data_IF_845219123222
#
_entry.id   IF_845219123222
#
_cell.length_a   1.000
_cell.length_b   1.000
_cell.length_c   1.000
_cell.angle_alpha   90.00
_cell.angle_beta   90.00
_cell.angle_gamma   90.00
#
_symmetry.space_group_name_H-M   'P 1'
#
loop_
_entity.id
_entity.type
_entity.pdbx_description
1 polymer ?
#
# COMPACT_ATOMS: atom_id res chain seq x y z
N UNK A 1 5.80 -54.14 17.05
CA UNK A 1 5.70 -53.10 16.46
C UNK A 1 5.00 -52.42 17.56
N UNK A 2 5.11 -51.88 18.30
CA UNK A 2 4.48 -51.12 19.23
C UNK A 2 4.99 -49.67 19.75
N UNK A 3 6.41 -49.16 18.56
CA UNK A 3 6.90 -47.93 18.80
C UNK A 3 6.65 -46.96 18.15
N UNK A 4 5.98 -47.41 17.11
CA UNK A 4 6.14 -46.19 15.71
C UNK A 4 4.74 -45.46 16.00
N UNK A 5 3.50 -46.26 16.46
CA UNK A 5 2.49 -45.68 17.15
C UNK A 5 2.48 -44.06 18.09
N UNK A 6 4.00 -44.57 18.93
CA UNK A 6 3.51 -43.27 20.09
C UNK A 6 4.82 -42.86 19.54
N UNK A 7 5.82 -42.56 18.79
CA UNK A 7 6.12 -41.44 17.92
C UNK A 7 5.16 -40.67 17.41
N UNK A 8 4.65 -41.11 16.52
CA UNK A 8 4.20 -40.39 15.38
C UNK A 8 2.71 -39.13 16.56
N UNK A 9 2.31 -40.39 17.48
CA UNK A 9 1.78 -39.26 18.38
C UNK A 9 1.93 -38.48 19.33
N UNK A 10 3.51 -38.51 19.03
CA UNK A 10 4.64 -37.39 20.22
C UNK A 10 4.76 -36.25 19.17
N UNK A 11 5.20 -36.45 17.94
CA UNK A 11 5.35 -35.57 16.91
C UNK A 11 4.29 -34.60 16.56
N UNK A 12 3.00 -35.19 16.50
CA UNK A 12 1.43 -34.38 16.56
C UNK A 12 1.88 -34.08 17.75
N UNK A 13 1.99 -34.04 19.02
CA UNK A 13 1.53 -33.05 20.24
C UNK A 13 2.78 -32.28 19.97
N UNK A 14 4.03 -32.45 19.87
CA UNK A 14 5.28 -31.71 19.20
C UNK A 14 4.42 -30.34 18.13
N UNK A 15 4.03 -30.98 17.55
CA UNK A 15 3.56 -29.77 16.36
C UNK A 15 2.34 -28.87 16.82
N UNK A 16 1.44 -29.62 17.32
CA UNK A 16 0.49 -29.09 17.85
C UNK A 16 1.10 -28.00 19.11
N UNK A 17 1.99 -28.12 20.09
CA UNK A 17 2.72 -27.20 20.70
C UNK A 17 3.19 -26.19 20.15
N UNK A 18 3.80 -26.68 19.18
CA UNK A 18 4.64 -25.48 18.29
C UNK A 18 3.78 -24.32 17.60
N UNK A 19 2.77 -25.23 17.18
CA UNK A 19 1.61 -24.08 16.80
C UNK A 19 0.81 -23.32 17.56
N UNK A 20 1.06 -23.82 19.39
CA UNK A 20 0.47 -23.26 20.31
C UNK A 20 1.48 -22.11 20.15
N UNK A 21 2.52 -21.91 20.04
CA UNK A 21 4.23 -21.69 20.59
C UNK A 21 4.76 -22.23 22.02
N UNK A 22 4.11 -23.13 23.02
CA UNK A 22 4.22 -23.72 23.90
C UNK A 22 5.11 -24.85 23.76
N UNK A 23 5.58 -24.56 22.80
CA UNK A 23 6.96 -26.25 22.58
C UNK A 23 7.86 -26.08 23.82
N UNK A 24 8.33 -26.93 24.84
CA UNK A 24 9.25 -27.18 25.42
C UNK A 24 10.10 -28.55 24.87
N UNK A 25 11.50 -28.26 25.14
CA UNK A 25 11.58 -29.56 25.21
C UNK A 25 11.55 -31.03 26.64
N UNK A 26 11.64 -31.98 26.35
CA UNK A 26 11.49 -32.69 27.00
C UNK A 26 12.21 -34.26 27.39
N UNK A 27 12.63 -34.31 29.14
CA UNK A 27 13.47 -35.31 29.28
C UNK A 27 12.89 -36.26 29.06
N UNK A 28 12.68 -37.17 27.97
CA UNK A 28 12.64 -38.81 28.01
C UNK A 28 14.15 -39.33 27.03
N UNK A 29 14.27 -40.49 27.60
CA UNK A 29 15.64 -41.18 27.50
C UNK A 29 15.35 -42.14 25.95
N UNK A 30 14.80 -41.60 25.18
CA UNK A 30 14.91 -42.23 23.85
C UNK A 30 16.54 -41.41 23.07
N UNK A 31 17.35 -41.59 22.92
CA UNK A 31 18.33 -40.72 22.16
C UNK A 31 18.56 -40.57 21.26
N UNK A 32 17.79 -40.91 19.91
CA UNK A 32 17.08 -40.53 18.78
C UNK A 32 16.17 -39.01 18.81
N UNK A 33 14.90 -39.30 19.65
CA UNK A 33 13.57 -38.39 20.07
C UNK A 33 14.12 -37.06 20.60
N UNK A 34 15.36 -37.32 21.68
CA UNK A 34 15.78 -36.48 22.33
C UNK A 34 16.45 -35.26 21.47
N UNK A 35 17.34 -35.92 20.68
CA UNK A 35 18.05 -35.12 19.52
C UNK A 35 17.07 -34.32 18.11
N UNK A 36 16.05 -35.16 18.35
CA UNK A 36 15.18 -34.87 17.38
C UNK A 36 14.39 -33.29 18.00
N UNK A 37 13.81 -33.52 19.34
CA UNK A 37 13.19 -32.24 19.93
C UNK A 37 14.51 -31.23 20.24
N UNK A 38 15.76 -31.56 20.35
CA UNK A 38 16.49 -30.27 20.33
C UNK A 38 16.66 -29.72 18.77
N UNK A 39 16.52 -30.58 18.13
CA UNK A 39 16.71 -29.92 16.67
C UNK A 39 15.59 -29.13 16.55
N UNK A 40 14.23 -29.84 16.32
CA UNK A 40 12.99 -29.13 16.25
C UNK A 40 13.16 -27.45 16.98
N UNK A 41 13.38 -27.57 18.18
CA UNK A 41 13.68 -26.09 19.40
C UNK A 41 14.57 -25.61 18.70
N UNK A 42 15.99 -25.79 18.03
CA UNK A 42 16.48 -24.93 17.39
C UNK A 42 16.19 -24.76 16.38
N UNK A 43 15.15 -24.74 15.42
CA UNK A 43 14.99 -24.85 14.73
C UNK A 43 13.52 -23.71 14.35
N UNK A 44 12.63 -24.13 15.87
CA UNK A 44 11.40 -23.09 15.84
C UNK A 44 12.02 -21.83 16.56
N UNK A 45 13.27 -21.54 17.53
CA UNK A 45 13.62 -20.59 18.27
C UNK A 45 14.64 -19.83 16.96
N UNK A 46 15.45 -20.33 15.73
CA UNK A 46 15.63 -19.53 14.91
C UNK A 46 15.34 -19.20 13.69
N UNK A 47 13.82 -19.91 13.59
CA UNK A 47 12.79 -19.42 12.71
C UNK A 47 12.43 -18.00 13.65
N UNK A 48 11.80 -18.13 15.02
CA UNK A 48 11.46 -16.26 15.54
C UNK A 48 12.43 -15.77 15.46
N UNK A 49 13.50 -15.85 15.94
CA UNK A 49 14.51 -14.91 15.68
C UNK A 49 15.08 -14.09 14.29
N UNK A 50 14.33 -15.09 13.53
CA UNK A 50 14.90 -14.55 11.64
C UNK A 50 13.34 -13.91 11.44
N UNK A 51 12.24 -14.38 11.93
CA UNK A 51 10.86 -13.30 12.02
C UNK A 51 10.59 -12.04 13.06
N UNK A 52 11.44 -12.07 13.63
CA UNK A 52 11.84 -10.40 14.52
C UNK A 52 12.95 -10.02 13.73
N UNK A 53 14.08 -10.58 13.17
CA UNK A 53 14.74 -9.87 12.44
C UNK A 53 14.38 -9.13 11.24
N UNK A 54 13.33 -9.70 9.92
CA UNK A 54 12.85 -9.82 9.20
C UNK A 54 11.71 -7.67 9.65
N UNK A 55 10.93 -7.97 10.45
CA UNK A 55 9.98 -7.13 11.25
C UNK A 55 10.75 -5.95 11.66
N UNK A 56 11.57 -6.03 12.33
CA UNK A 56 13.20 -4.96 12.97
C UNK A 56 13.70 -4.17 11.76
N UNK A 57 14.26 -5.53 10.83
CA UNK A 57 14.88 -4.49 9.31
C UNK A 57 13.29 -3.95 8.79
N UNK A 58 12.11 -4.32 8.47
CA UNK A 58 11.25 -3.73 7.88
C UNK A 58 10.85 -2.33 8.94
N UNK A 59 10.81 -2.18 10.25
CA UNK A 59 10.57 -0.78 10.41
C UNK A 59 11.73 -0.35 10.25
N UNK A 60 12.77 -0.31 10.64
CA UNK A 60 13.95 0.54 10.53
C UNK A 60 14.33 1.29 9.06
N UNK A 61 13.88 0.36 7.99
CA UNK A 61 13.75 0.87 6.27
C UNK A 61 12.23 2.35 6.67
N UNK A 62 10.97 1.32 7.36
CA UNK A 62 10.44 2.42 7.11
C UNK A 62 10.70 4.20 8.32
N UNK A 63 11.30 4.08 9.04
CA UNK A 63 11.83 4.98 9.39
C UNK A 63 12.98 5.98 8.89
N UNK A 64 13.89 5.20 7.77
CA UNK A 64 14.96 5.57 7.37
C UNK A 64 14.15 6.44 6.14
N UNK A 65 13.39 6.12 5.45
CA UNK A 65 12.47 6.65 4.39
C UNK A 65 11.70 7.76 4.87
N UNK A 66 10.94 7.58 6.23
CA UNK A 66 10.23 8.74 6.62
C UNK A 66 10.73 9.74 6.88
N UNK A 67 12.28 10.01 7.45
CA UNK A 67 13.31 10.60 7.96
C UNK A 67 13.58 11.38 6.80
N UNK A 68 14.08 10.79 5.61
CA UNK A 68 14.25 10.95 4.13
C UNK A 68 13.71 12.40 3.47
N UNK A 69 12.32 11.67 3.79
CA UNK A 69 11.29 12.53 3.01
C UNK A 69 11.12 13.43 3.98
N UNK A 70 10.87 13.70 5.18
CA UNK A 70 10.62 14.72 6.02
C UNK A 70 11.95 15.98 5.09
N UNK A 71 13.19 15.14 5.35
CA UNK A 71 14.47 16.21 5.72
C UNK A 71 14.56 16.57 4.02
N UNK A 72 13.53 16.23 3.02
CA UNK A 72 13.91 16.19 1.43
C UNK A 72 13.13 17.79 0.99
N UNK A 73 11.72 17.23 1.79
CA UNK A 73 11.00 18.19 1.48
C UNK A 73 11.41 20.05 1.68
N UNK A 74 11.95 19.94 2.40
CA UNK A 74 11.72 21.59 2.42
C UNK A 74 13.08 21.92 1.55
N UNK A 75 14.18 21.51 1.47
CA UNK A 75 15.07 22.03 0.59
C UNK A 75 14.72 21.75 -0.87
N UNK A 76 13.95 21.34 -1.27
CA UNK A 76 13.27 20.79 -2.56
C UNK A 76 12.03 21.53 -2.84
N UNK A 77 11.35 22.53 -1.56
CA UNK A 77 10.07 23.56 -1.77
C UNK A 77 11.52 24.29 -2.49
N UNK A 78 12.19 24.62 -1.54
CA UNK A 78 13.20 26.08 -1.74
C UNK A 78 13.77 26.06 -3.36
N UNK A 79 14.05 25.05 -3.73
CA UNK A 79 14.34 24.82 -5.25
C UNK A 79 13.53 25.51 -6.02
N UNK A 80 11.99 24.61 -5.70
CA UNK A 80 11.18 25.10 -6.80
C UNK A 80 11.01 26.14 -6.26
N UNK A 81 10.48 27.16 -5.39
CA UNK A 81 10.89 28.65 -5.22
C UNK A 81 12.03 29.58 -5.78
N UNK A 82 13.02 29.24 -5.38
CA UNK A 82 14.21 29.50 -6.11
C UNK A 82 14.13 29.93 -8.15
N UNK A 83 13.65 28.87 -8.50
CA UNK A 83 13.03 28.49 -9.82
C UNK A 83 12.27 29.72 -10.28
N UNK A 84 11.02 29.76 -9.81
CA UNK A 84 9.90 30.41 -9.88
C UNK A 84 10.26 31.69 -10.16
N UNK A 85 10.92 31.90 -8.57
CA UNK A 85 11.80 33.39 -8.68
C UNK A 85 12.73 33.61 -9.63
N UNK A 86 13.87 32.88 -10.14
CA UNK A 86 14.83 32.78 -11.27
C UNK A 86 13.63 32.83 -12.90
N UNK A 87 12.55 32.00 -12.93
CA UNK A 87 12.13 32.40 -14.25
C UNK A 87 11.32 33.61 -14.16
N UNK A 88 11.27 34.70 -13.10
CA UNK A 88 10.54 35.70 -13.50
C UNK A 88 11.42 37.16 -14.15
N UNK A 89 13.13 36.85 -13.72
CA UNK A 89 14.30 37.36 -14.15
C UNK A 89 15.36 37.41 -15.24
N UNK A 90 14.99 35.80 -15.76
CA UNK A 90 15.60 35.17 -16.48
C UNK A 90 15.60 36.18 -17.78
N UNK A 91 16.17 35.78 -18.89
CA UNK A 91 16.26 36.40 -20.47
C UNK A 91 15.94 34.91 -21.33
N UNK A 92 15.58 35.22 -22.47
CA UNK A 92 15.05 34.34 -23.44
C UNK A 92 16.49 33.05 -23.74
N UNK A 93 17.49 33.29 -22.97
CA UNK A 93 19.17 32.39 -22.94
C UNK A 93 18.44 31.64 -22.02
N UNK A 94 18.31 32.30 -20.26
CA UNK A 94 18.38 31.42 -19.52
C UNK A 94 17.66 30.92 -19.28
N UNK A 95 16.38 31.09 -19.11
CA UNK A 95 15.04 30.62 -19.30
C UNK A 95 14.54 29.26 -19.25
N UNK A 96 15.62 28.44 -20.82
CA UNK A 96 15.40 27.25 -20.43
C UNK A 96 16.07 26.02 -19.72
N UNK A 97 17.39 26.59 -19.27
CA UNK A 97 17.97 26.07 -18.11
C UNK A 97 16.80 25.83 -16.71
N UNK A 98 16.40 27.39 -16.36
CA UNK A 98 15.64 27.40 -15.31
C UNK A 98 14.63 26.20 -15.23
N UNK A 99 13.57 25.97 -16.16
CA UNK A 99 12.59 25.24 -16.45
C UNK A 99 13.11 24.04 -16.23
N UNK A 100 14.31 23.67 -16.75
CA UNK A 100 14.61 22.22 -16.67
C UNK A 100 15.42 22.22 -15.54
N UNK A 101 15.77 22.99 -13.96
CA UNK A 101 16.01 22.54 -12.96
C UNK A 101 15.00 22.49 -12.08
N UNK A 102 13.62 23.35 -12.57
CA UNK A 102 12.23 23.32 -11.89
C UNK A 102 12.13 21.21 -12.26
N UNK A 103 11.84 21.25 -13.69
CA UNK A 103 11.26 20.30 -13.73
C UNK A 103 11.64 18.92 -13.10
N UNK A 104 13.62 18.98 -12.97
CA UNK A 104 14.28 18.07 -12.14
C UNK A 104 13.43 17.95 -10.46
N UNK A 105 13.46 19.42 -9.90
CA UNK A 105 12.82 19.63 -8.81
C UNK A 105 11.86 18.54 -8.74
N UNK A 106 10.53 18.73 -9.12
CA UNK A 106 9.07 18.04 -9.33
C UNK A 106 9.19 16.55 -9.58
N UNK A 107 9.88 16.36 -10.41
CA UNK A 107 10.39 14.74 -10.80
C UNK A 107 10.86 14.26 -9.14
N UNK A 108 11.84 15.15 -8.51
CA UNK A 108 12.10 14.46 -7.56
C UNK A 108 11.51 14.45 -6.33
N UNK A 109 10.39 15.45 -6.37
CA UNK A 109 8.77 15.19 -5.41
C UNK A 109 8.23 14.70 -5.12
N UNK A 110 8.31 13.74 -6.51
CA UNK A 110 7.50 13.23 -7.24
C UNK A 110 7.76 11.58 -6.67
N UNK A 111 9.33 11.62 -7.28
CA UNK A 111 9.97 9.91 -6.67
C UNK A 111 10.07 9.51 -5.24
N UNK A 112 10.18 10.87 -4.43
CA UNK A 112 9.86 11.01 -2.67
C UNK A 112 8.81 10.77 -2.00
N UNK A 113 8.05 10.68 -2.82
CA UNK A 113 6.38 10.87 -2.22
C UNK A 113 6.23 9.49 -2.92
N UNK A 114 6.51 8.72 -3.75
CA UNK A 114 5.87 7.32 -4.34
C UNK A 114 6.77 6.37 -3.55
N UNK A 115 7.93 6.97 -3.22
CA UNK A 115 9.35 5.76 -2.60
C UNK A 115 8.20 6.01 -1.33
N UNK A 116 8.20 7.03 -0.38
CA UNK A 116 7.42 7.16 0.91
C UNK A 116 5.80 6.34 1.05
N UNK A 117 5.11 6.22 -0.20
CA UNK A 117 3.95 5.62 -0.23
C UNK A 117 3.95 4.04 -0.32
N UNK A 118 5.10 3.59 -1.59
CA UNK A 118 5.58 1.74 -1.43
C UNK A 118 6.22 1.52 -0.24
N UNK A 119 6.91 2.17 0.32
CA UNK A 119 7.40 2.06 2.11
C UNK A 119 6.49 1.68 3.32
N UNK A 120 5.27 2.21 2.69
CA UNK A 120 4.52 2.34 4.04
C UNK A 120 3.28 1.35 3.39
N UNK A 121 3.21 1.02 2.36
CA UNK A 121 2.68 -0.22 1.83
C UNK A 121 3.14 -1.84 1.89
N UNK A 122 4.49 -1.72 2.01
CA UNK A 122 5.20 -2.75 2.43
C UNK A 122 5.35 -3.14 3.72
N UNK A 123 4.98 -1.92 4.65
CA UNK A 123 5.23 -1.97 6.48
C UNK A 123 3.44 -2.86 6.92
N UNK A 124 2.88 -2.95 6.31
CA UNK A 124 1.25 -3.21 6.64
C UNK A 124 0.95 -1.87 7.11
N UNK A 125 0.71 -0.77 7.04
CA UNK A 125 1.36 0.00 7.41
C UNK A 125 -0.71 0.99 7.21
N UNK A 126 -0.80 0.21 5.68
CA UNK A 126 -2.01 0.62 5.23
C UNK A 126 -2.89 -0.14 6.07
N UNK A 127 -3.44 -0.10 6.89
CA UNK A 127 -4.95 -0.26 7.59
C UNK A 127 -6.38 -0.39 6.71
N UNK A 128 -6.61 -1.20 5.52
CA UNK A 128 -8.08 -1.00 4.81
C UNK A 128 -9.48 -0.89 6.17
N UNK A 129 -9.98 0.34 5.53
CA UNK A 129 -11.20 0.51 6.37
C UNK A 129 -12.17 -0.17 5.05
N UNK A 130 -12.41 -0.87 4.82
CA UNK A 130 -13.86 -0.72 3.68
C UNK A 130 -15.01 -0.62 4.18
N UNK A 131 -15.87 0.25 3.80
CA UNK A 131 -17.06 0.50 4.30
C UNK A 131 -18.12 0.37 3.16
N UNK A 132 -19.85 -0.12 3.21
CA UNK A 132 -20.07 0.27 2.25
C UNK A 132 -20.48 1.77 2.13
N UNK A 133 -20.52 1.67 0.72
CA UNK A 133 -21.05 3.59 0.46
C UNK A 133 -20.83 3.55 -1.04
N UNK A 134 -21.76 4.35 -1.47
CA UNK A 134 -22.45 4.78 -3.28
C UNK A 134 -20.62 5.18 -3.73
N UNK A 135 -20.57 4.30 -4.97
CA UNK A 135 -19.37 4.71 -5.60
C UNK A 135 -19.06 5.74 -6.51
N UNK A 136 -20.55 6.14 -7.23
CA UNK A 136 -20.22 6.92 -7.85
C UNK A 136 -19.94 8.48 -7.22
N UNK A 137 -20.62 8.62 -6.42
CA UNK A 137 -19.58 10.40 -5.83
C UNK A 137 -17.66 9.85 -5.76
N UNK A 138 -17.58 8.55 -5.52
CA UNK A 138 -16.02 8.53 -5.61
C UNK A 138 -15.27 8.61 -7.00
N UNK A 139 -15.92 8.50 -7.96
CA UNK A 139 -15.75 8.30 -8.95
C UNK A 139 -16.03 10.00 -10.08
N UNK A 140 -16.82 10.24 -9.47
CA UNK A 140 -16.98 11.59 -9.98
C UNK A 140 -15.95 12.51 -9.37
N UNK A 141 -15.24 12.21 -8.09
CA UNK A 141 -14.37 13.09 -7.58
C UNK A 141 -12.97 12.64 -8.35
N UNK A 142 -12.36 11.55 -8.61
CA UNK A 142 -11.53 11.35 -8.93
C UNK A 142 -11.48 11.97 -10.48
N UNK A 143 -12.32 11.91 -11.64
CA UNK A 143 -12.65 12.46 -13.06
C UNK A 143 -12.43 13.83 -12.42
N UNK A 144 -13.19 14.69 -11.57
CA UNK A 144 -12.60 16.07 -11.25
C UNK A 144 -11.11 16.52 -11.00
N UNK A 145 -10.85 15.78 -10.53
CA UNK A 145 -9.25 16.16 -10.08
C UNK A 145 -8.38 15.83 -10.95
N UNK A 146 -8.68 14.32 -11.79
CA UNK A 146 -7.73 14.02 -13.17
C UNK A 146 -8.02 15.44 -14.77
N UNK A 147 -8.98 16.28 -14.61
CA UNK A 147 -9.30 16.82 -15.30
C UNK A 147 -8.25 17.75 -16.06
N UNK A 148 -8.12 18.57 -15.00
CA UNK A 148 -6.82 18.95 -15.51
C UNK A 148 -5.47 19.33 -16.13
N UNK A 149 -5.51 18.08 -15.72
CA UNK A 149 -4.33 16.93 -16.51
C UNK A 149 -4.59 16.02 -18.05
N UNK A 150 -6.29 15.52 -17.63
CA UNK A 150 -6.60 15.57 -18.96
C UNK A 150 -6.94 16.56 -20.48
N UNK A 151 -7.00 17.90 -19.69
CA UNK A 151 -7.16 18.50 -20.64
C UNK A 151 -5.63 19.29 -21.54
N UNK A 152 -5.26 19.31 -20.31
CA UNK A 152 -2.86 19.50 -20.61
C UNK A 152 -3.10 18.76 -21.87
N UNK A 153 -3.50 16.91 -22.10
CA UNK A 153 -2.94 16.09 -22.73
C UNK A 153 -4.39 16.13 -24.30
N UNK A 154 -5.44 16.90 -24.24
CA UNK A 154 -6.39 16.84 -24.71
C UNK A 154 -7.77 16.07 -24.89
N UNK A 155 -7.26 15.27 -23.92
CA UNK A 155 -8.02 14.26 -23.55
C UNK A 155 -9.55 14.34 -22.85
N UNK A 156 -10.88 14.11 -22.88
CA UNK A 156 -11.99 14.16 -22.22
C UNK A 156 -12.15 13.31 -21.18
N UNK A 157 -12.41 13.75 -19.96
CA UNK A 157 -13.18 12.70 -19.03
C UNK A 157 -14.33 12.71 -18.47
N UNK A 158 -15.15 12.03 -18.69
CA UNK A 158 -16.73 11.55 -18.53
C UNK A 158 -16.82 10.83 -17.52
N UNK A 159 -17.79 11.07 -16.26
CA UNK A 159 -18.08 9.68 -15.31
C UNK A 159 -19.56 9.53 -15.76
N UNK A 160 -19.87 8.61 -16.20
CA UNK A 160 -21.17 7.87 -16.01
C UNK A 160 -21.67 6.85 -15.03
N UNK A 161 -22.62 6.84 -15.13
CA UNK A 161 -23.64 5.88 -13.84
C UNK A 161 -24.51 5.25 -15.01
N UNK A 162 -23.94 3.97 -15.21
CA UNK A 162 -24.80 3.16 -16.64
C UNK A 162 -25.60 2.06 -15.42
N UNK A 163 -26.07 2.26 -14.26
CA UNK A 163 -27.60 1.85 -13.94
C UNK A 163 -28.49 2.80 -14.00
N UNK A 164 -29.45 2.29 -15.60
CA UNK A 164 -30.64 3.65 -15.60
C UNK A 164 -30.15 3.68 -16.90
N UNK A 165 -30.27 3.19 -18.05
CA UNK A 165 -30.84 3.65 -19.24
C UNK A 165 -31.08 2.62 -20.21
N UNK A 166 -31.70 0.72 -19.54
CA UNK A 166 -31.65 0.01 -20.56
C UNK A 166 -33.33 -0.14 -20.64
N UNK A 167 -34.00 0.89 -19.35
CA UNK A 167 -35.98 0.81 -19.49
C UNK A 167 -36.59 2.14 -19.43
N UNK A 168 -36.28 2.97 -20.62
CA UNK A 168 -36.94 4.03 -20.91
C UNK A 168 -38.18 3.55 -22.22
N UNK A 169 -38.96 2.91 -22.01
CA UNK A 169 -40.04 2.49 -22.02
C UNK A 169 -41.38 2.15 -21.47
N UNK A 170 -41.22 2.64 -20.08
CA UNK A 170 -42.69 3.22 -19.64
C UNK A 170 -42.45 3.76 -18.43
N UNK A 171 -43.64 4.84 -19.05
CA UNK A 171 -44.66 5.74 -17.70
C UNK A 171 -43.57 6.59 -16.99
N UNK A 172 -44.11 7.96 -17.34
CA UNK A 172 -43.91 9.43 -15.45
C UNK A 172 -44.39 8.12 -15.02
N UNK A 173 -44.12 8.55 -13.95
CA UNK A 173 -44.67 7.89 -12.14
C UNK A 173 -43.62 6.92 -11.86
N UNK A 174 -42.13 7.25 -11.41
CA UNK A 174 -41.35 6.62 -10.18
C UNK A 174 -40.11 7.08 -9.70
N UNK A 175 -40.18 8.00 -9.07
CA UNK A 175 -38.97 9.14 -8.56
C UNK A 175 -38.05 8.35 -7.28
N UNK A 176 -38.55 6.97 -6.96
CA UNK A 176 -38.29 7.21 -5.74
C UNK A 176 -36.94 5.72 -5.22
N UNK A 177 -36.71 5.38 -6.29
CA UNK A 177 -35.75 3.66 -6.18
C UNK A 177 -34.66 3.90 -7.33
N UNK A 178 -33.87 5.07 -7.01
CA UNK A 178 -32.30 5.50 -7.51
C UNK A 178 -31.77 4.57 -6.03
N UNK A 179 -31.19 3.34 -6.19
CA UNK A 179 -30.46 3.08 -5.30
C UNK A 179 -29.15 2.89 -5.89
N UNK A 180 -28.23 4.12 -5.26
CA UNK A 180 -26.95 4.10 -6.24
C UNK A 180 -25.90 3.10 -6.01
N UNK A 181 -25.16 2.35 -7.08
CA UNK A 181 -24.17 1.25 -6.84
C UNK A 181 -23.88 1.56 -5.48
N UNK A 182 -23.77 0.59 -4.69
CA UNK A 182 -22.95 0.48 -3.24
C UNK A 182 -21.64 -0.41 -3.25
N UNK A 183 -20.99 -0.06 -3.12
CA UNK A 183 -19.67 -1.04 -2.57
C UNK A 183 -18.85 -0.93 -1.68
N UNK A 184 -18.32 -2.19 -0.95
CA UNK A 184 -17.90 -2.56 0.07
C UNK A 184 -16.04 -1.61 0.02
N UNK A 185 -16.02 -0.38 0.06
CA UNK A 185 -14.66 0.02 -0.07
C UNK A 185 -13.63 0.77 0.84
N UNK A 186 -12.20 1.33 0.66
CA UNK A 186 -12.18 1.97 1.62
C UNK A 186 -11.54 3.75 0.76
N UNK A 187 -12.34 4.37 0.98
CA UNK A 187 -12.52 5.36 0.47
C UNK A 187 -11.17 6.36 -0.01
N UNK A 188 -10.04 6.48 0.92
CA UNK A 188 -8.29 6.81 0.58
C UNK A 188 -7.91 6.22 -0.20
N UNK A 189 -8.27 4.98 -0.21
CA UNK A 189 -7.16 4.55 -0.98
C UNK A 189 -7.51 3.72 -2.18
N UNK A 190 -9.22 3.26 -2.20
CA UNK A 190 -9.51 3.41 -3.75
C UNK A 190 -9.64 4.23 -4.72
N UNK A 191 -9.82 5.65 -3.65
CA UNK A 191 -9.54 7.33 -4.44
C UNK A 191 -8.00 7.44 -5.01
N UNK A 192 -7.09 6.81 -4.34
CA UNK A 192 -6.32 7.08 -4.65
C UNK A 192 -5.51 6.04 -5.93
N UNK A 193 -5.82 4.85 -5.73
CA UNK A 193 -5.53 3.71 -6.85
C UNK A 193 -6.33 4.53 -8.25
N UNK A 194 -7.63 5.17 -7.88
CA UNK A 194 -8.43 5.31 -9.42
C UNK A 194 -7.68 6.86 -10.18
N UNK A 195 -7.02 7.66 -9.12
CA UNK A 195 -6.13 8.41 -9.35
C UNK A 195 -5.13 8.29 -10.04
N UNK A 196 -4.05 7.40 -9.32
CA UNK A 196 -2.94 6.52 -10.53
C UNK A 196 -3.39 6.02 -11.82
N UNK A 197 -4.42 5.31 -11.90
CA UNK A 197 -5.60 4.87 -12.99
C UNK A 197 -5.77 5.51 -13.89
N UNK A 198 -5.67 7.54 -13.53
CA UNK A 198 -6.41 8.32 -14.70
C UNK A 198 -5.03 9.13 -15.10
N UNK A 199 -4.10 9.04 -14.06
CA UNK A 199 -2.96 10.11 -14.48
C UNK A 199 -2.05 9.17 -15.77
N UNK A 200 -2.18 7.65 -15.75
CA UNK A 200 -1.57 6.71 -16.74
C UNK A 200 -1.68 7.16 -18.13
#
# INVERSE_FOLDING_TARGET
MFGTGKIVSRLDEMLTNAMNGTFTESRYDETELSRLESKFRQYLTGRELAGERVERERTAIKELVTNISHQTKTPLANICLYTQLLEEISDENTLPYVQQIRLQAEKLDFLIRTLTKISRLESDMIRLRPKSQPVFPLVEQAVREARGQAEAKAVTLQAADEDIASDRSAGMDSAENMHPATASYDARWTKEALGNLLDN
#
